data_IF_916132698769
#
_entry.id   IF_916132698769
#
_cell.length_a   1.000
_cell.length_b   1.000
_cell.length_c   1.000
_cell.angle_alpha   90.00
_cell.angle_beta   90.00
_cell.angle_gamma   90.00
#
_symmetry.space_group_name_H-M   'P 1'
#
loop_
_entity.id
_entity.type
_entity.pdbx_description
1 polymer ?
#
# COMPACT_ATOMS: atom_id res chain seq x y z
N UNK A 1 -1.32 -16.87 -3.28
CA UNK A 1 -0.12 -16.24 -2.21
C UNK A 1 0.54 -15.17 -2.80
N UNK A 2 0.81 -14.04 -1.24
CA UNK A 2 1.80 -13.15 -1.54
C UNK A 2 3.18 -13.42 -1.15
N UNK A 3 4.07 -13.21 -2.62
CA UNK A 3 5.07 -13.46 -2.62
C UNK A 3 6.24 -12.69 -1.80
N UNK A 4 7.11 -13.01 -1.06
CA UNK A 4 7.37 -12.03 0.17
C UNK A 4 9.04 -12.34 0.13
N UNK A 5 10.03 -11.63 0.08
CA UNK A 5 11.28 -11.65 0.65
C UNK A 5 11.62 -12.09 2.47
N UNK A 6 10.42 -11.11 2.98
CA UNK A 6 10.55 -10.86 4.67
C UNK A 6 11.76 -10.00 4.81
N UNK A 7 11.52 -9.55 6.10
CA UNK A 7 12.28 -8.22 6.54
C UNK A 7 13.92 -9.46 7.22
N UNK A 8 14.61 -8.20 7.66
CA UNK A 8 16.13 -9.10 8.46
C UNK A 8 15.24 -9.52 9.94
N UNK A 9 16.10 -10.74 10.39
CA UNK A 9 15.95 -11.21 11.46
C UNK A 9 15.88 -9.92 12.74
N UNK A 10 15.01 -9.52 13.78
CA UNK A 10 15.16 -8.19 14.51
C UNK A 10 16.63 -8.27 15.29
N UNK A 11 17.13 -7.48 14.87
CA UNK A 11 18.65 -6.59 15.55
C UNK A 11 19.58 -7.23 14.26
N UNK A 12 18.95 -7.46 13.31
CA UNK A 12 20.12 -7.23 11.92
C UNK A 12 19.76 -6.44 10.66
N UNK A 13 20.45 -5.71 10.42
CA UNK A 13 20.24 -4.64 9.90
C UNK A 13 20.09 -4.76 8.13
N UNK A 14 20.69 -5.75 7.72
CA UNK A 14 20.38 -6.52 6.20
C UNK A 14 19.57 -7.99 6.52
N UNK A 15 19.50 -8.35 5.35
CA UNK A 15 18.58 -9.31 4.81
C UNK A 15 19.83 -10.35 4.52
N UNK A 16 20.01 -11.84 5.11
CA UNK A 16 20.90 -12.79 4.82
C UNK A 16 20.00 -14.27 4.29
N UNK A 17 20.04 -14.66 3.25
CA UNK A 17 19.16 -15.59 2.51
C UNK A 17 19.82 -16.69 3.42
N UNK A 18 18.76 -17.75 4.06
CA UNK A 18 19.61 -18.83 4.96
C UNK A 18 20.37 -19.80 3.85
N UNK A 19 21.41 -20.75 4.12
CA UNK A 19 21.83 -21.68 2.96
C UNK A 19 20.52 -22.48 2.05
N UNK A 20 20.66 -21.88 0.63
CA UNK A 20 20.05 -22.77 -0.12
C UNK A 20 18.42 -21.89 0.03
N UNK A 21 18.48 -20.82 0.50
CA UNK A 21 17.02 -19.92 0.86
C UNK A 21 17.07 -19.12 -0.95
N UNK A 22 15.76 -18.72 -0.87
CA UNK A 22 15.90 -17.60 -1.78
C UNK A 22 16.24 -15.97 -1.55
N UNK A 23 16.43 -15.66 -2.61
CA UNK A 23 17.36 -14.13 -1.78
C UNK A 23 15.92 -12.96 -1.82
N UNK A 24 15.07 -13.20 -2.86
CA UNK A 24 14.22 -12.06 -3.59
C UNK A 24 12.20 -12.57 -3.18
N UNK A 25 11.42 -11.72 -3.76
CA UNK A 25 10.29 -11.89 -3.73
C UNK A 25 9.86 -12.54 -5.17
N UNK A 26 10.70 -12.17 -6.32
CA UNK A 26 10.71 -12.45 -8.08
C UNK A 26 10.88 -14.06 -7.81
N UNK A 27 12.36 -14.51 -6.64
CA UNK A 27 12.94 -16.00 -7.09
C UNK A 27 11.78 -16.89 -6.41
N UNK A 28 10.97 -16.59 -5.12
CA UNK A 28 10.08 -17.06 -4.54
C UNK A 28 8.87 -17.04 -5.69
N UNK A 29 8.34 -15.76 -5.95
CA UNK A 29 7.54 -15.82 -7.33
C UNK A 29 7.73 -17.11 -8.68
N UNK A 30 9.00 -17.48 -8.88
CA UNK A 30 9.61 -18.21 -9.99
C UNK A 30 9.52 -19.53 -9.53
N UNK A 31 10.17 -19.93 -8.49
CA UNK A 31 9.63 -21.02 -7.78
C UNK A 31 8.55 -21.60 -7.85
N UNK A 32 7.31 -20.92 -6.85
CA UNK A 32 6.26 -21.38 -6.77
C UNK A 32 6.08 -21.70 -8.31
N UNK A 33 5.88 -21.03 -9.41
CA UNK A 33 5.46 -21.00 -10.75
C UNK A 33 6.42 -22.19 -11.48
N UNK A 34 7.40 -22.41 -11.25
CA UNK A 34 8.14 -24.10 -11.84
C UNK A 34 7.54 -24.90 -11.22
N UNK A 35 7.47 -24.89 -9.75
CA UNK A 35 6.75 -26.85 -9.50
C UNK A 35 5.47 -25.98 -9.65
N UNK A 36 4.64 -25.32 -9.19
CA UNK A 36 3.16 -25.62 -9.80
C UNK A 36 2.85 -25.04 -10.65
N UNK A 37 3.67 -25.25 -11.75
CA UNK A 37 3.14 -25.01 -13.25
C UNK A 37 1.44 -25.05 -13.99
N UNK A 38 0.94 -26.53 -13.11
CA UNK A 38 -0.67 -26.61 -12.96
C UNK A 38 -0.96 -26.64 -12.06
N UNK A 39 -0.77 -25.47 -11.14
CA UNK A 39 -1.82 -25.45 -9.50
C UNK A 39 -2.18 -23.61 -10.24
N UNK A 40 -3.69 -23.39 -9.95
CA UNK A 40 -4.07 -22.82 -9.91
C UNK A 40 -4.42 -21.70 -8.48
N UNK A 41 -3.24 -21.27 -8.54
CA UNK A 41 -3.01 -20.49 -7.81
C UNK A 41 -2.35 -18.84 -8.11
N UNK A 42 -3.01 -18.20 -7.54
CA UNK A 42 -2.99 -16.22 -8.10
C UNK A 42 -1.80 -16.32 -7.02
N UNK A 43 -0.75 -15.60 -7.61
CA UNK A 43 0.24 -15.02 -7.06
C UNK A 43 0.35 -13.37 -6.99
N UNK A 44 0.80 -12.40 -6.02
CA UNK A 44 0.50 -11.32 -5.57
C UNK A 44 2.39 -10.79 -5.26
N UNK A 45 2.66 -9.35 -5.14
CA UNK A 45 3.80 -9.13 -4.96
C UNK A 45 3.66 -7.84 -4.30
N UNK A 46 4.43 -7.28 -3.15
CA UNK A 46 4.42 -6.14 -2.46
C UNK A 46 5.39 -4.84 -3.27
N UNK A 47 4.44 -3.92 -3.60
CA UNK A 47 5.09 -2.56 -4.30
C UNK A 47 5.25 -1.51 -3.02
N UNK A 48 6.02 -0.05 -3.79
CA UNK A 48 6.33 0.83 -2.76
C UNK A 48 6.32 2.45 -3.43
N UNK A 49 5.41 2.84 -3.46
CA UNK A 49 4.86 3.99 -3.82
C UNK A 49 5.34 5.36 -3.09
N UNK A 50 6.68 4.93 -2.27
CA UNK A 50 7.33 6.10 -1.46
C UNK A 50 9.00 5.20 -1.75
N UNK A 51 9.29 4.51 -2.65
CA UNK A 51 10.62 3.83 -2.94
C UNK A 51 10.72 2.66 -1.81
N UNK A 52 11.01 0.93 -2.01
CA UNK A 52 11.78 0.51 -0.96
C UNK A 52 12.93 1.23 -0.02
N UNK A 53 12.98 0.60 1.34
CA UNK A 53 14.50 1.57 1.75
C UNK A 53 15.69 1.30 1.14
N UNK A 54 15.48 -0.33 1.06
CA UNK A 54 16.86 -0.70 0.01
C UNK A 54 17.13 -0.30 -1.03
N UNK A 55 16.59 0.22 -1.74
CA UNK A 55 16.68 0.74 -3.14
C UNK A 55 17.45 1.70 -3.67
N UNK A 56 18.23 1.66 -4.64
CA UNK A 56 19.32 2.62 -4.75
C UNK A 56 18.42 3.89 -5.43
N UNK A 57 17.33 3.18 -6.26
CA UNK A 57 16.94 4.85 -6.34
C UNK A 57 15.36 4.63 -6.97
N UNK A 58 14.31 5.07 -7.47
CA UNK A 58 13.04 4.94 -7.90
C UNK A 58 13.16 4.36 -9.10
N UNK A 59 13.82 4.48 -10.26
CA UNK A 59 13.92 3.45 -11.59
C UNK A 59 14.43 1.55 -10.99
N UNK A 60 15.11 2.10 -10.18
CA UNK A 60 15.82 0.46 -9.50
C UNK A 60 14.49 -0.14 -9.09
N UNK A 61 13.55 0.76 -8.26
CA UNK A 61 12.93 -0.33 -7.62
C UNK A 61 11.36 -0.51 -8.43
N UNK A 62 11.60 0.48 -9.36
CA UNK A 62 10.34 0.22 -10.36
C UNK A 62 10.74 -0.91 -11.30
N UNK A 63 12.05 -1.35 -11.46
CA UNK A 63 12.72 -1.86 -12.52
C UNK A 63 12.65 -3.24 -11.65
N UNK A 64 13.07 -3.12 -10.23
CA UNK A 64 13.15 -4.51 -9.68
C UNK A 64 11.35 -5.13 -9.38
N UNK A 65 10.56 -4.42 -9.28
CA UNK A 65 8.73 -4.75 -9.63
C UNK A 65 8.47 -5.26 -10.44
N UNK A 66 9.05 -4.94 -11.88
CA UNK A 66 9.39 -5.12 -13.13
C UNK A 66 9.68 -6.89 -13.21
N UNK A 67 10.62 -7.45 -12.35
CA UNK A 67 11.30 -8.77 -12.41
C UNK A 67 10.21 -9.50 -11.24
N UNK A 68 9.25 -8.77 -10.63
CA UNK A 68 8.63 -9.75 -9.60
C UNK A 68 7.18 -9.98 -10.74
N UNK A 69 7.14 -9.41 -11.47
CA UNK A 69 5.82 -9.46 -12.86
C UNK A 69 6.15 -10.28 -13.70
N UNK A 70 7.53 -10.29 -14.32
CA UNK A 70 8.10 -11.41 -14.84
C UNK A 70 8.49 -12.65 -14.51
N UNK A 71 8.19 -12.97 -12.83
CA UNK A 71 8.57 -14.41 -12.11
C UNK A 71 7.32 -14.32 -12.03
N UNK A 72 5.90 -13.99 -12.17
CA UNK A 72 4.77 -14.92 -12.58
C UNK A 72 3.65 -13.69 -11.43
N UNK A 73 4.06 -12.78 -10.53
CA UNK A 73 3.18 -12.20 -10.05
C UNK A 73 2.33 -11.12 -11.05
N UNK A 74 1.00 -11.34 -10.71
CA UNK A 74 -0.26 -11.20 -11.38
C UNK A 74 -1.06 -9.93 -10.83
N UNK A 75 -0.99 -9.37 -9.40
CA UNK A 75 -1.35 -8.39 -8.95
C UNK A 75 -0.35 -7.82 -7.46
N UNK A 76 -0.42 -6.23 -7.91
CA UNK A 76 0.45 -5.92 -6.94
C UNK A 76 -0.31 -5.47 -5.49
N UNK A 77 0.52 -5.32 -4.52
CA UNK A 77 -0.22 -4.81 -3.09
C UNK A 77 0.97 -4.00 -2.69
N UNK A 78 0.38 -2.26 -2.43
CA UNK A 78 1.62 -1.03 -2.25
C UNK A 78 1.31 -1.16 -0.68
N UNK A 79 2.44 -0.54 -0.20
CA UNK A 79 2.79 -0.49 1.41
C UNK A 79 1.89 0.90 1.22
N UNK A 80 1.50 1.03 2.69
CA UNK A 80 0.61 2.47 3.03
C UNK A 80 1.28 3.07 2.47
N UNK A 81 -0.24 4.29 2.36
CA UNK A 81 0.50 5.90 1.79
C UNK A 81 -0.40 6.57 2.64
N UNK A 82 -0.34 7.74 2.84
CA UNK A 82 -1.28 8.54 3.34
C UNK A 82 -1.61 9.69 2.06
N UNK A 83 -1.17 9.91 1.73
CA UNK A 83 -1.58 10.63 0.36
C UNK A 83 -1.93 10.23 -1.11
N UNK A 84 -2.91 10.24 -1.54
CA UNK A 84 -3.28 9.66 -3.29
C UNK A 84 -2.30 10.20 -4.42
N UNK A 85 -1.65 11.16 -4.05
CA UNK A 85 -1.15 12.02 -5.19
C UNK A 85 0.14 10.90 -5.28
N UNK A 86 0.95 10.27 -4.05
CA UNK A 86 1.79 9.66 -4.41
C UNK A 86 1.25 8.54 -5.05
N UNK A 87 0.60 7.74 -4.47
CA UNK A 87 -0.08 6.24 -5.15
C UNK A 87 -0.26 6.63 -6.65
N UNK A 88 -0.91 8.01 -7.29
CA UNK A 88 -1.33 7.88 -8.51
C UNK A 88 -0.04 8.28 -9.70
N UNK A 89 0.82 9.28 -9.26
CA UNK A 89 2.21 9.51 -9.92
C UNK A 89 3.20 8.49 -10.16
N UNK A 90 3.08 7.93 -8.60
CA UNK A 90 3.77 6.17 -8.59
C UNK A 90 2.96 5.10 -9.86
N UNK A 91 1.96 5.18 -10.00
CA UNK A 91 1.11 4.20 -10.67
C UNK A 91 1.25 4.77 -12.08
N UNK A 92 1.79 5.93 -12.55
CA UNK A 92 1.79 6.71 -13.74
C UNK A 92 3.41 5.97 -13.97
N UNK A 93 4.01 6.33 -12.98
CA UNK A 93 5.34 5.85 -13.25
C UNK A 93 5.50 4.61 -13.65
N UNK A 94 5.02 3.47 -12.82
CA UNK A 94 5.00 2.02 -13.23
C UNK A 94 4.15 1.39 -14.02
N UNK A 95 3.15 2.22 -15.04
CA UNK A 95 2.79 2.21 -16.04
C UNK A 95 3.43 2.77 -17.45
N UNK A 96 4.38 3.57 -17.49
CA UNK A 96 5.72 4.00 -18.31
C UNK A 96 6.22 2.96 -18.73
N UNK A 97 6.83 2.08 -17.59
CA UNK A 97 7.66 1.26 -17.14
C UNK A 97 7.13 -0.25 -17.87
N UNK A 98 6.00 0.02 -18.28
CA UNK A 98 5.21 -1.60 -19.19
C UNK A 98 4.59 -2.20 -18.39
N UNK A 99 4.23 -2.27 -17.03
CA UNK A 99 4.39 -2.69 -15.74
C UNK A 99 2.25 -2.80 -15.92
N UNK A 100 1.50 -3.63 -15.83
CA UNK A 100 0.19 -3.75 -16.62
C UNK A 100 -0.53 -4.23 -15.45
N UNK A 101 -0.32 -4.89 -14.87
CA UNK A 101 -0.56 -5.81 -13.74
C UNK A 101 -1.71 -5.12 -12.73
N UNK A 102 -2.91 -5.19 -12.20
CA UNK A 102 -3.46 -4.35 -11.02
C UNK A 102 -2.46 -4.23 -9.90
N UNK A 103 -2.45 -2.61 -9.54
CA UNK A 103 -2.26 -2.16 -8.57
C UNK A 103 -2.92 -1.94 -7.09
N UNK A 104 -3.66 -2.76 -6.31
CA UNK A 104 -3.57 -2.41 -5.08
C UNK A 104 -3.33 -1.85 -3.60
N UNK A 105 -4.08 -0.67 -3.69
CA UNK A 105 -3.78 0.13 -2.66
C UNK A 105 -3.44 -0.14 -1.16
N UNK A 106 -2.91 -0.03 -0.73
CA UNK A 106 -2.56 -0.34 0.83
C UNK A 106 -3.32 0.48 1.72
N UNK A 107 -3.98 0.31 2.68
CA UNK A 107 -4.66 1.74 3.43
C UNK A 107 -4.65 1.25 4.41
N UNK A 108 -4.00 2.01 5.83
CA UNK A 108 -3.40 1.94 7.33
C UNK A 108 -5.29 2.50 7.68
N UNK A 109 -5.64 2.17 8.53
CA UNK A 109 -6.97 3.07 9.41
C UNK A 109 -5.84 3.35 11.02
N UNK A 110 -6.28 4.80 10.62
CA UNK A 110 -4.97 5.52 11.85
C UNK A 110 -6.10 4.73 12.78
N UNK A 111 -5.80 4.59 13.84
CA UNK A 111 -6.50 4.44 15.41
C UNK A 111 -5.81 5.31 16.74
N UNK A 112 -4.73 5.71 16.29
CA UNK A 112 -3.69 6.76 17.45
C UNK A 112 -2.58 7.97 16.56
N UNK A 113 -2.21 8.91 17.35
CA UNK A 113 -1.34 9.61 16.81
C UNK A 113 -0.13 9.06 16.98
N UNK A 114 0.43 8.39 18.33
CA UNK A 114 1.27 7.40 18.39
C UNK A 114 1.30 6.37 18.04
N UNK A 115 0.39 5.26 17.51
CA UNK A 115 0.00 4.14 16.88
C UNK A 115 0.71 4.37 15.38
N UNK A 116 0.51 5.31 15.00
CA UNK A 116 0.59 6.06 13.76
C UNK A 116 2.68 5.96 13.77
N UNK A 117 2.63 6.51 14.50
CA UNK A 117 4.21 7.14 14.48
C UNK A 117 5.21 5.68 14.28
N UNK A 118 4.92 4.70 15.56
CA UNK A 118 5.55 2.98 15.60
C UNK A 118 5.56 2.54 14.20
N UNK A 119 3.82 2.66 14.27
CA UNK A 119 4.27 1.76 12.56
C UNK A 119 4.76 2.24 11.75
N UNK A 120 4.68 3.65 11.43
CA UNK A 120 5.72 4.69 10.48
C UNK A 120 7.09 4.06 10.43
N UNK A 121 7.63 4.21 11.74
CA UNK A 121 9.44 4.31 12.05
C UNK A 121 9.16 2.65 11.16
N UNK A 122 8.79 1.47 11.88
CA UNK A 122 8.85 0.21 11.30
C UNK A 122 9.04 0.16 9.35
N UNK A 123 7.59 0.99 8.98
CA UNK A 123 7.71 0.31 7.44
C UNK A 123 8.59 1.46 6.24
N UNK A 124 9.51 2.40 7.64
CA UNK A 124 9.49 3.70 6.62
C UNK A 124 8.90 4.61 6.12
N UNK A 125 7.43 4.44 6.37
CA UNK A 125 6.41 5.24 5.28
C UNK A 125 6.29 6.83 5.37
N UNK A 126 6.24 7.68 4.80
CA UNK A 126 6.41 8.84 5.67
C UNK A 126 4.78 9.91 6.26
N UNK A 127 4.97 10.60 7.17
CA UNK A 127 3.64 11.16 7.56
C UNK A 127 3.61 11.91 7.09
N UNK A 128 2.34 12.99 6.04
CA UNK A 128 2.29 13.97 5.94
C UNK A 128 2.40 15.02 7.19
N UNK A 129 2.96 16.10 7.14
CA UNK A 129 3.01 17.48 8.37
C UNK A 129 1.22 17.46 8.60
N UNK A 130 1.27 18.01 7.68
CA UNK A 130 -0.90 18.13 7.73
C UNK A 130 -1.34 17.65 8.55
N UNK A 131 -0.73 15.80 8.05
CA UNK A 131 -1.89 14.91 8.85
C UNK A 131 -1.26 14.45 10.61
N UNK A 132 0.23 15.25 10.66
CA UNK A 132 0.58 14.83 12.12
C UNK A 132 0.17 16.07 12.62
N UNK A 133 0.40 17.27 12.02
CA UNK A 133 -0.78 18.07 13.00
C UNK A 133 -1.76 18.40 13.00
N UNK A 134 -2.96 17.73 11.79
CA UNK A 134 -4.36 17.73 12.57
C UNK A 134 -4.53 16.57 13.83
N UNK A 135 -3.66 15.38 13.51
CA UNK A 135 -3.36 14.33 14.68
C UNK A 135 -2.93 15.04 15.88
N UNK A 136 -2.30 16.17 16.24
CA UNK A 136 -1.54 16.60 16.95
C UNK A 136 -2.39 17.79 18.15
N UNK A 137 -3.26 18.38 17.30
CA UNK A 137 -4.39 19.05 17.98
C UNK A 137 -5.68 18.05 18.86
N UNK A 138 -5.62 17.04 18.70
CA UNK A 138 -6.38 16.17 18.85
C UNK A 138 -5.95 15.72 20.24
N UNK A 139 -5.11 16.48 21.21
CA UNK A 139 -4.07 16.52 22.21
C UNK A 139 -4.69 14.56 23.11
N UNK A 140 -4.04 13.67 22.86
CA UNK A 140 -4.06 12.49 22.66
C UNK A 140 -5.64 12.06 23.15
N UNK A 141 -6.45 12.41 22.85
CA UNK A 141 -8.06 12.10 22.81
C UNK A 141 -8.09 10.73 22.36
N UNK A 142 -8.37 9.62 22.73
CA UNK A 142 -8.64 8.17 22.20
C UNK A 142 -9.87 8.29 21.07
N UNK A 143 -10.40 8.79 21.05
CA UNK A 143 -11.84 8.92 20.73
C UNK A 143 -12.10 9.61 19.66
N UNK A 144 -11.65 10.58 19.68
CA UNK A 144 -11.44 11.62 18.68
C UNK A 144 -10.34 11.69 17.56
N UNK A 145 -9.10 10.80 18.29
CA UNK A 145 -7.73 10.22 16.93
C UNK A 145 -8.42 9.11 16.48
N UNK A 146 -9.59 8.39 16.93
CA UNK A 146 -9.90 7.21 16.27
C UNK A 146 -10.95 7.66 15.25
N UNK A 147 -12.19 8.70 15.55
CA UNK A 147 -13.12 9.11 14.48
C UNK A 147 -12.42 9.85 13.45
N UNK A 148 -10.78 10.48 13.98
CA UNK A 148 -10.39 11.77 12.77
C UNK A 148 -9.99 10.33 11.73
N UNK A 149 -9.49 9.21 12.61
CA UNK A 149 -8.54 7.94 11.27
C UNK A 149 -9.78 7.76 10.62
N UNK A 150 -10.59 7.28 11.24
CA UNK A 150 -12.07 6.85 10.59
C UNK A 150 -12.16 7.53 9.15
N UNK A 151 -12.40 8.99 9.49
CA UNK A 151 -13.05 9.97 8.60
C UNK A 151 -11.75 10.07 7.62
N UNK A 152 -10.40 10.08 8.03
CA UNK A 152 -9.33 10.34 6.99
C UNK A 152 -9.41 8.92 5.84
N UNK A 153 -8.95 7.96 6.40
CA UNK A 153 -9.15 6.63 5.65
C UNK A 153 -10.56 6.14 4.75
N UNK A 154 -11.93 6.96 5.20
CA UNK A 154 -12.76 6.72 4.64
C UNK A 154 -12.96 7.90 3.52
N UNK A 155 -12.13 8.79 3.52
CA UNK A 155 -11.86 9.98 2.01
C UNK A 155 -11.00 9.61 1.27
N UNK A 156 -9.98 9.02 2.24
CA UNK A 156 -9.21 8.33 1.21
C UNK A 156 -9.24 7.00 0.15
N UNK A 157 -10.00 5.99 0.69
CA UNK A 157 -10.78 5.13 0.01
C UNK A 157 -11.10 5.64 -0.82
N UNK A 158 -12.14 6.53 -0.69
CA UNK A 158 -13.44 6.82 -1.53
C UNK A 158 -12.64 7.71 -2.67
N UNK A 159 -11.98 8.66 -2.41
CA UNK A 159 -11.19 8.74 -4.11
C UNK A 159 -10.24 8.23 -4.42
N UNK A 160 -9.76 6.92 -3.70
CA UNK A 160 -8.80 6.00 -4.50
C UNK A 160 -9.83 5.24 -5.47
N UNK A 161 -10.70 4.94 -4.73
CA UNK A 161 -11.68 3.87 -6.04
C UNK A 161 -12.63 4.68 -6.77
N UNK A 162 -13.19 6.56 -6.53
CA UNK A 162 -13.63 7.11 -7.67
C UNK A 162 -12.65 7.51 -9.10
N UNK A 163 -11.36 7.49 -8.41
CA UNK A 163 -10.32 7.61 -9.58
C UNK A 163 -9.87 5.97 -10.16
N UNK A 164 -10.74 5.07 -10.20
CA UNK A 164 -10.57 4.04 -11.05
C UNK A 164 -9.44 3.08 -10.17
N UNK A 165 -8.81 3.14 -8.77
CA UNK A 165 -8.28 1.99 -8.13
C UNK A 165 -8.90 0.88 -8.37
N UNK A 166 -8.70 -0.39 -8.52
CA UNK A 166 -9.11 -1.77 -8.80
C UNK A 166 -9.61 -2.17 -7.58
N UNK A 167 -9.30 -1.88 -6.01
CA UNK A 167 -9.94 -2.29 -4.88
C UNK A 167 -8.65 -1.69 -3.50
N UNK A 168 -9.30 -2.21 -2.16
CA UNK A 168 -8.24 -1.69 -1.07
C UNK A 168 -8.08 -2.75 -0.37
N UNK A 169 -5.95 -2.43 0.03
CA UNK A 169 -6.37 -3.71 0.94
C UNK A 169 -6.08 -2.87 2.30
N UNK A 170 -6.70 -3.33 3.25
CA UNK A 170 -6.54 -2.51 4.71
C UNK A 170 -5.69 -3.45 5.72
N UNK A 171 -4.56 -2.62 6.34
CA UNK A 171 -3.57 -3.31 6.98
C UNK A 171 -4.64 -2.58 8.47
N UNK A 172 -5.46 -4.00 8.75
CA UNK A 172 -6.45 -4.31 9.99
C UNK A 172 -5.86 -3.84 11.38
N UNK A 173 -4.85 -4.39 11.26
CA UNK A 173 -3.88 -4.57 12.59
C UNK A 173 -4.58 -5.40 14.02
N UNK A 174 -5.27 -6.73 13.60
CA UNK A 174 -6.28 -7.05 14.10
C UNK A 174 -7.53 -6.03 14.68
N UNK A 175 -7.81 -4.83 14.23
CA UNK A 175 -8.82 -4.48 14.73
C UNK A 175 -10.08 -3.88 13.74
N UNK A 176 -11.17 -4.43 13.95
CA UNK A 176 -12.09 -4.79 13.15
C UNK A 176 -12.95 -3.23 13.17
N UNK A 177 -13.05 -2.83 14.03
CA UNK A 177 -14.45 -1.73 14.49
C UNK A 177 -13.88 -0.72 13.16
N UNK A 178 -12.69 -0.05 13.53
CA UNK A 178 -12.50 0.94 12.19
C UNK A 178 -12.77 0.86 10.93
N UNK A 179 -11.87 -0.34 10.17
CA UNK A 179 -12.55 -1.22 8.84
C UNK A 179 -13.82 -1.11 8.71
N UNK A 180 -14.41 -1.77 9.21
CA UNK A 180 -15.81 -1.73 9.83
C UNK A 180 -16.81 -0.29 9.10
N UNK A 181 -16.45 0.42 9.96
CA UNK A 181 -17.46 2.05 9.70
C UNK A 181 -16.59 2.66 8.18
N UNK A 182 -15.15 2.22 8.35
CA UNK A 182 -14.70 2.88 6.84
C UNK A 182 -15.42 2.05 5.70
N UNK A 183 -15.65 0.57 5.53
CA UNK A 183 -16.08 -0.39 4.55
C UNK A 183 -17.88 0.40 4.79
N UNK A 184 -18.26 0.63 5.78
CA UNK A 184 -19.95 1.03 5.41
C UNK A 184 -19.83 2.52 4.67
N UNK A 185 -19.02 3.32 4.98
CA UNK A 185 -19.27 4.85 4.42
C UNK A 185 -18.57 4.56 2.82
N UNK A 186 -17.80 3.73 2.47
CA UNK A 186 -17.41 3.50 1.09
C UNK A 186 -18.26 2.70 0.30
N UNK A 187 -19.27 1.86 1.20
CA UNK A 187 -20.35 1.05 0.25
C UNK A 187 -21.76 2.23 0.34
N UNK A 188 -22.32 2.85 1.30
CA UNK A 188 -22.98 3.93 1.11
C UNK A 188 -22.74 4.36 -0.10
N UNK A 189 -20.94 5.31 0.07
CA UNK A 189 -21.02 6.11 -1.24
C UNK A 189 -21.12 5.71 -2.59
N UNK A 190 -20.51 4.08 -2.93
CA UNK A 190 -20.46 4.15 -4.05
C UNK A 190 -19.33 4.53 -5.28
N UNK A 191 -18.06 4.98 -4.45
CA UNK A 191 -17.11 5.75 -5.27
C UNK A 191 -16.95 5.23 -6.66
N UNK A 192 -17.17 3.88 -6.99
CA UNK A 192 -16.11 3.23 -8.19
C UNK A 192 -17.60 3.45 -8.82
N UNK A 193 -18.71 3.80 -9.28
CA UNK A 193 -19.62 4.40 -9.67
C UNK A 193 -19.89 5.69 -10.55
N UNK A 194 -19.15 6.86 -9.88
CA UNK A 194 -18.78 7.97 -9.87
C UNK A 194 -17.74 8.08 -11.24
N UNK A 195 -18.38 7.52 -12.40
CA UNK A 195 -17.18 7.69 -13.85
C UNK A 195 -17.75 9.25 -14.43
N UNK A 196 -16.18 9.63 -14.35
CA UNK A 196 -15.99 11.34 -15.14
C UNK A 196 -14.98 12.58 -14.47
N UNK A 197 -13.92 12.32 -15.26
CA UNK A 197 -13.28 14.14 -15.48
C UNK A 197 -12.83 14.80 -14.31
N UNK A 198 -13.41 15.17 -13.45
CA UNK A 198 -13.69 15.96 -12.30
C UNK A 198 -12.88 15.82 -10.79
N UNK A 199 -12.85 14.42 -10.57
CA UNK A 199 -12.02 14.04 -9.46
C UNK A 199 -10.63 13.77 -10.00
N UNK A 200 -10.39 14.00 -10.95
CA UNK A 200 -8.42 13.70 -11.31
C UNK A 200 -7.75 15.33 -10.33
N UNK A 201 -8.54 16.04 -10.71
CA UNK A 201 -8.46 17.70 -10.14
C UNK A 201 -8.20 17.04 -8.39
N UNK A 202 -9.29 17.24 -7.94
CA UNK A 202 -9.31 16.88 -6.50
C UNK A 202 -8.77 16.00 -6.05
N UNK A 203 -8.10 14.61 -6.74
CA UNK A 203 -7.34 13.25 -5.93
C UNK A 203 -5.36 14.42 -6.00
N UNK A 204 -5.69 15.27 -6.53
CA UNK A 204 -4.16 15.62 -7.22
C UNK A 204 -4.11 17.11 -5.90
N UNK A 205 -5.35 17.31 -5.03
CA UNK A 205 -4.74 18.36 -4.06
C UNK A 205 -4.48 19.77 -4.35
N UNK A 206 -5.20 20.28 -6.15
CA UNK A 206 -5.20 21.43 -6.24
C UNK A 206 -6.41 22.10 -6.21
N UNK A 207 -6.34 23.07 -5.01
CA UNK A 207 -7.56 23.84 -4.56
C UNK A 207 -7.03 24.97 -4.27
#
# INVERSE_FOLDING_TARGET
VLALRGDPPRGEPDFTPPPGGLRSSAELASFIRGREASADIGIGASCFPEIHPEAASAEADIAFLGEKVDAGAEFLISQLFFDNAVYFDWVEQVRRAGIGVPIIPGVLPIISRAGLHRFCDVCKARIPDRLDAQLAALDGDPDAERAFGIAYASRQCEQLLAAGAPGIHFFVLNRAASVKAILGAIKAGRPWERTGGEIVAAARGTS
#
